data_IF_832722420596
#
_entry.id   IF_832722420596
#
_cell.length_a   1.000
_cell.length_b   1.000
_cell.length_c   1.000
_cell.angle_alpha   90.00
_cell.angle_beta   90.00
_cell.angle_gamma   90.00
#
_symmetry.space_group_name_H-M   'P 1'
#
loop_
_entity.id
_entity.type
_entity.pdbx_description
1 polymer ?
#
# COMPACT_ATOMS: atom_id res chain seq x y z
N UNK A 1 0.43 0.53 -47.14
CA UNK A 1 0.73 0.14 -45.95
C UNK A 1 -0.09 -1.54 -45.70
N UNK A 2 0.71 -2.31 -46.08
CA UNK A 2 0.93 -4.16 -45.79
C UNK A 2 0.50 -4.36 -44.27
N UNK A 3 -0.60 -4.98 -43.73
CA UNK A 3 -1.01 -5.15 -42.47
C UNK A 3 -0.18 -6.25 -42.43
N UNK A 4 -0.04 -7.24 -43.01
CA UNK A 4 0.74 -8.37 -42.69
C UNK A 4 2.23 -7.93 -42.07
N UNK A 5 2.61 -6.75 -42.72
CA UNK A 5 4.21 -6.08 -42.53
C UNK A 5 4.24 -5.92 -41.20
N UNK A 6 2.98 -5.40 -40.36
CA UNK A 6 3.07 -4.58 -39.41
C UNK A 6 2.53 -5.57 -37.96
N UNK A 7 1.62 -7.01 -38.37
CA UNK A 7 1.22 -7.59 -37.59
C UNK A 7 2.64 -8.87 -37.48
N UNK A 8 3.84 -8.76 -38.42
CA UNK A 8 5.40 -9.39 -37.99
C UNK A 8 5.95 -8.52 -37.05
N UNK A 9 5.80 -7.45 -37.34
CA UNK A 9 6.72 -6.54 -36.41
C UNK A 9 6.05 -6.55 -35.32
N UNK A 10 4.92 -6.59 -34.67
CA UNK A 10 4.28 -6.36 -33.25
C UNK A 10 4.83 -8.06 -32.83
N UNK A 11 4.56 -8.96 -33.64
CA UNK A 11 4.83 -10.62 -33.19
C UNK A 11 6.21 -10.22 -32.71
N UNK A 12 7.17 -9.91 -33.57
CA UNK A 12 8.84 -10.13 -33.54
C UNK A 12 8.93 -8.73 -32.25
N UNK A 13 8.63 -7.84 -31.75
CA UNK A 13 8.55 -7.05 -30.45
C UNK A 13 8.07 -7.44 -29.19
N UNK A 14 6.98 -8.42 -29.71
CA UNK A 14 6.23 -9.53 -28.21
C UNK A 14 7.14 -10.40 -28.11
N UNK A 15 7.49 -11.02 -28.93
CA UNK A 15 8.96 -12.56 -29.15
C UNK A 15 10.03 -11.61 -28.39
N UNK A 16 10.87 -10.63 -28.53
CA UNK A 16 11.43 -9.82 -27.78
C UNK A 16 11.43 -9.71 -26.24
N UNK A 17 10.46 -8.47 -25.93
CA UNK A 17 10.16 -8.69 -24.91
C UNK A 17 9.87 -10.08 -23.75
N UNK A 18 8.98 -10.94 -24.77
CA UNK A 18 9.05 -12.27 -24.07
C UNK A 18 10.29 -13.17 -23.61
N UNK A 19 11.46 -13.00 -24.60
CA UNK A 19 12.60 -13.94 -24.46
C UNK A 19 13.26 -13.04 -23.43
N UNK A 20 13.69 -12.17 -23.27
CA UNK A 20 14.31 -11.06 -22.24
C UNK A 20 13.04 -11.46 -20.18
N UNK A 21 11.90 -11.56 -20.84
CA UNK A 21 11.27 -11.53 -19.19
C UNK A 21 11.05 -13.37 -18.53
N UNK A 22 11.65 -14.10 -19.93
CA UNK A 22 12.03 -15.41 -19.70
C UNK A 22 13.32 -16.00 -19.81
N UNK A 23 14.00 -15.19 -19.68
CA UNK A 23 16.12 -15.71 -19.21
C UNK A 23 16.01 -15.76 -17.71
N UNK A 24 16.59 -16.90 -17.76
CA UNK A 24 16.36 -17.87 -16.40
C UNK A 24 17.71 -16.90 -15.25
N UNK A 25 17.41 -16.69 -14.53
CA UNK A 25 18.20 -15.34 -14.03
C UNK A 25 18.65 -16.26 -12.95
N UNK A 26 18.22 -17.14 -12.16
CA UNK A 26 18.85 -18.09 -11.32
C UNK A 26 18.23 -19.71 -11.09
N UNK A 27 19.09 -20.61 -11.78
CA UNK A 27 18.74 -22.24 -11.73
C UNK A 27 17.39 -22.49 -12.31
N UNK A 28 17.03 -21.73 -13.54
CA UNK A 28 15.07 -22.25 -14.04
C UNK A 28 14.32 -21.40 -13.10
N UNK A 29 14.64 -20.60 -12.23
CA UNK A 29 13.70 -19.28 -12.54
C UNK A 29 13.41 -18.13 -12.78
N UNK A 30 12.44 -18.14 -14.07
CA UNK A 30 12.39 -16.75 -15.12
C UNK A 30 12.35 -15.73 -14.29
N UNK A 31 13.08 -14.78 -14.92
CA UNK A 31 13.23 -13.17 -14.57
C UNK A 31 11.60 -12.40 -13.86
N UNK A 32 10.87 -13.04 -14.90
CA UNK A 32 9.74 -12.19 -14.75
C UNK A 32 8.51 -12.52 -13.73
N UNK A 33 8.06 -13.54 -13.73
CA UNK A 33 7.17 -13.93 -12.34
C UNK A 33 7.92 -13.03 -10.76
N UNK A 34 9.18 -13.91 -10.79
CA UNK A 34 9.87 -12.76 -9.52
C UNK A 34 10.19 -11.33 -9.62
N UNK A 35 10.23 -11.09 -10.48
CA UNK A 35 10.27 -9.51 -10.25
C UNK A 35 8.76 -9.18 -9.57
N UNK A 36 7.92 -9.58 -10.46
CA UNK A 36 6.30 -9.56 -10.33
C UNK A 36 5.98 -9.90 -8.81
N UNK A 37 6.38 -10.75 -7.83
CA UNK A 37 5.78 -11.25 -6.95
C UNK A 37 6.72 -10.17 -6.02
N UNK A 38 8.03 -10.00 -6.25
CA UNK A 38 8.86 -8.60 -5.32
C UNK A 38 8.23 -7.24 -5.41
N UNK A 39 7.49 -6.56 -7.03
CA UNK A 39 6.69 -5.69 -6.47
C UNK A 39 5.35 -5.43 -6.26
N UNK A 40 4.89 -6.69 -6.44
CA UNK A 40 3.57 -7.13 -5.49
C UNK A 40 3.55 -7.11 -3.78
N UNK A 41 4.35 -7.58 -3.86
CA UNK A 41 4.92 -7.63 -2.05
C UNK A 41 5.55 -6.64 -1.72
N UNK A 42 6.63 -5.66 -2.57
CA UNK A 42 6.40 -4.29 -1.88
C UNK A 42 5.39 -3.32 -1.94
N UNK A 43 4.63 -3.45 -2.50
CA UNK A 43 3.02 -2.95 -2.45
C UNK A 43 2.36 -3.27 -1.74
N UNK A 44 2.07 -4.46 -1.53
CA UNK A 44 1.49 -4.98 -0.38
C UNK A 44 2.02 -4.28 1.04
N UNK A 45 3.58 -4.13 1.17
CA UNK A 45 3.99 -3.84 2.65
C UNK A 45 3.85 -2.04 2.57
N UNK A 46 3.61 -1.39 1.31
CA UNK A 46 3.42 0.22 1.17
C UNK A 46 2.14 0.45 2.12
N UNK A 47 1.31 -0.89 1.93
CA UNK A 47 -0.16 -0.42 2.15
C UNK A 47 -0.19 -0.80 3.86
N UNK A 48 0.34 -2.12 4.01
CA UNK A 48 0.39 -2.27 5.47
C UNK A 48 1.17 -1.36 6.34
N UNK A 49 2.07 -0.66 5.83
CA UNK A 49 2.64 0.28 6.39
C UNK A 49 1.40 1.57 6.53
N UNK A 50 0.83 2.19 5.63
CA UNK A 50 -0.28 3.26 5.53
C UNK A 50 -0.97 2.78 6.91
N UNK A 51 -2.20 1.44 6.95
CA UNK A 51 -2.84 0.63 7.82
C UNK A 51 -2.26 0.52 9.07
N UNK A 52 -0.97 0.51 9.22
CA UNK A 52 -0.79 0.17 10.97
C UNK A 52 -0.54 1.57 11.76
N UNK A 53 -0.21 3.02 10.92
CA UNK A 53 -0.37 4.27 11.03
C UNK A 53 -1.81 4.81 11.42
N UNK A 54 -2.41 4.06 10.44
CA UNK A 54 -3.95 4.67 10.82
C UNK A 54 -4.65 3.77 12.08
N UNK A 55 -4.32 2.56 12.14
CA UNK A 55 -4.04 1.61 13.35
C UNK A 55 -3.75 2.50 14.83
N UNK A 56 -2.54 2.91 14.74
CA UNK A 56 -1.94 3.63 16.12
C UNK A 56 -2.79 4.97 16.14
N UNK A 57 -3.47 5.69 15.13
CA UNK A 57 -4.02 6.83 15.26
C UNK A 57 -5.19 6.48 15.59
N UNK A 58 -5.86 5.52 15.50
CA UNK A 58 -7.07 4.89 15.82
C UNK A 58 -7.44 4.76 17.53
N UNK A 59 -5.99 4.26 17.80
CA UNK A 59 -5.76 3.29 19.32
C UNK A 59 -5.16 4.18 20.41
N UNK A 60 -4.62 5.33 19.81
CA UNK A 60 -4.35 6.91 20.38
C UNK A 60 -5.64 7.31 20.90
N UNK A 61 -6.44 7.59 20.15
CA UNK A 61 -7.98 8.62 20.12
C UNK A 61 -9.01 7.52 20.89
N UNK A 62 -9.00 5.94 20.98
CA UNK A 62 -9.15 5.19 21.62
C UNK A 62 -9.33 5.20 22.81
N UNK A 63 -7.79 5.25 23.00
CA UNK A 63 -7.34 5.24 24.93
C UNK A 63 -7.42 6.60 25.63
N UNK A 64 -7.67 8.07 24.30
CA UNK A 64 -8.16 9.22 24.88
C UNK A 64 -9.70 9.50 25.40
N UNK A 65 -10.50 8.75 24.90
CA UNK A 65 -11.63 8.85 24.82
C UNK A 65 -12.58 7.82 25.91
N UNK A 66 -12.23 8.82 27.06
CA UNK A 66 -12.75 8.84 28.31
C UNK A 66 -14.03 9.06 28.37
N UNK A 67 -14.86 8.79 28.58
CA UNK A 67 -16.70 8.90 28.49
C UNK A 67 -17.32 9.88 29.56
N UNK A 68 -16.24 10.81 30.13
CA UNK A 68 -16.90 11.64 31.35
C UNK A 68 -16.70 13.21 31.01
N UNK A 69 -15.95 13.80 29.75
CA UNK A 69 -16.55 14.80 29.83
C UNK A 69 -16.51 15.69 28.57
N UNK A 70 -17.69 16.59 28.91
CA UNK A 70 -18.31 17.60 27.38
C UNK A 70 -17.60 18.17 26.67
N UNK A 71 -16.26 18.62 27.65
CA UNK A 71 -15.32 20.12 26.76
C UNK A 71 -13.58 19.51 26.32
N UNK A 72 -13.38 20.26 25.70
CA UNK A 72 -11.33 19.61 25.76
C UNK A 72 -11.01 20.59 26.45
N UNK A 73 -10.44 20.11 27.49
CA UNK A 73 -9.31 20.66 28.44
C UNK A 73 -7.96 20.30 27.94
N UNK A 74 -7.94 21.62 27.28
CA UNK A 74 -5.93 21.83 27.48
C UNK A 74 -4.98 22.08 28.83
N UNK A 75 -4.81 22.09 28.87
CA UNK A 75 -3.82 22.37 30.25
C UNK A 75 -2.39 22.70 29.80
N UNK A 76 -2.14 24.24 29.50
CA UNK A 76 -1.15 25.09 29.21
C UNK A 76 -0.13 24.59 30.40
N UNK A 77 1.03 23.96 29.95
CA UNK A 77 2.39 23.40 30.58
C UNK A 77 3.05 24.61 30.57
N UNK A 78 3.39 25.86 31.50
CA UNK A 78 4.55 26.51 31.61
C UNK A 78 5.72 26.47 32.55
N UNK A 79 6.66 25.67 31.61
CA UNK A 79 8.03 25.18 32.44
C UNK A 79 9.03 26.19 32.12
N UNK A 80 10.08 26.29 33.61
CA UNK A 80 10.92 27.24 32.88
C UNK A 80 11.70 26.83 31.67
N UNK A 81 11.95 26.28 30.99
CA UNK A 81 12.80 25.96 29.89
C UNK A 81 11.66 25.41 28.30
N UNK A 82 10.57 24.98 28.63
CA UNK A 82 9.31 25.01 27.32
C UNK A 82 7.86 25.01 27.78
N UNK A 83 7.25 25.67 26.50
CA UNK A 83 5.89 25.99 26.72
C UNK A 83 5.39 25.38 25.67
N UNK A 84 4.52 24.33 26.30
CA UNK A 84 3.79 23.29 25.81
C UNK A 84 2.23 22.89 26.19
N UNK A 85 1.33 22.51 25.10
CA UNK A 85 -0.15 21.90 25.52
C UNK A 85 -0.21 20.38 25.91
N UNK A 86 -0.96 20.33 26.82
CA UNK A 86 -1.09 19.06 27.24
C UNK A 86 -3.20 18.58 26.83
N UNK A 87 -3.53 17.76 26.02
CA UNK A 87 -4.59 17.57 25.45
C UNK A 87 -4.74 16.98 27.00
N UNK A 88 -6.11 16.57 27.96
CA UNK A 88 -6.36 16.23 29.07
C UNK A 88 -7.42 15.49 28.85
N UNK A 89 -8.13 15.82 27.91
CA UNK A 89 -9.57 14.73 27.42
C UNK A 89 -10.05 15.36 26.31
N UNK A 90 -10.97 14.20 25.31
CA UNK A 90 -11.27 14.82 23.84
C UNK A 90 -12.69 14.34 24.41
N UNK A 91 -13.72 15.30 23.83
CA UNK A 91 -15.02 14.48 23.87
C UNK A 91 -15.42 13.51 22.79
N UNK A 92 -16.20 12.45 23.25
CA UNK A 92 -16.83 11.50 22.49
C UNK A 92 -17.00 11.68 20.97
N UNK A 93 -17.88 12.51 20.99
CA UNK A 93 -18.48 12.83 19.29
C UNK A 93 -17.08 13.22 18.50
N UNK A 94 -16.23 14.12 19.29
CA UNK A 94 -14.98 14.23 18.08
C UNK A 94 -14.40 13.11 18.02
N UNK A 95 -14.15 11.63 19.26
CA UNK A 95 -13.95 10.73 18.56
C UNK A 95 -14.24 9.71 17.80
N UNK A 96 -15.67 10.08 17.72
CA UNK A 96 -16.74 9.20 16.80
C UNK A 96 -16.40 9.58 15.81
N UNK A 97 -16.07 11.20 15.17
CA UNK A 97 -16.18 11.76 13.65
C UNK A 97 -14.31 11.47 13.31
N UNK A 98 -13.90 11.57 14.31
CA UNK A 98 -12.42 10.66 14.15
C UNK A 98 -11.94 9.31 13.34
N UNK A 99 -12.44 8.72 14.11
CA UNK A 99 -13.23 7.33 13.70
C UNK A 99 -13.39 6.66 12.50
N UNK A 100 -14.41 7.38 12.43
CA UNK A 100 -15.19 7.76 10.69
C UNK A 100 -14.12 7.84 9.88
N UNK A 101 -13.44 9.26 10.45
CA UNK A 101 -12.32 9.24 9.10
C UNK A 101 -11.00 8.35 9.03
N UNK A 102 -11.14 7.38 9.79
CA UNK A 102 -9.98 6.27 10.03
C UNK A 102 -10.87 5.24 9.55
N UNK A 103 -11.82 4.96 9.60
CA UNK A 103 -12.50 3.79 8.41
C UNK A 103 -12.53 4.53 7.43
N UNK A 104 -12.59 5.27 6.80
CA UNK A 104 -12.85 6.04 5.25
C UNK A 104 -10.98 6.66 4.71
N UNK A 105 -10.44 6.20 5.47
CA UNK A 105 -8.95 6.34 5.04
C UNK A 105 -8.53 4.26 4.88
N UNK A 106 -8.92 3.51 5.81
CA UNK A 106 -8.42 2.44 5.25
C UNK A 106 -9.48 1.90 4.63
N UNK A 107 -10.64 2.29 4.29
CA UNK A 107 -11.44 2.01 2.73
C UNK A 107 -11.01 2.31 1.59
N UNK A 108 -9.96 3.25 1.61
CA UNK A 108 -9.32 3.98 0.44
C UNK A 108 -7.97 3.21 0.75
N UNK A 109 -7.96 2.83 1.53
CA UNK A 109 -6.07 1.90 1.53
C UNK A 109 -6.43 0.82 0.52
N UNK A 110 -7.79 0.12 1.21
CA UNK A 110 -8.18 -0.93 0.94
C UNK A 110 -8.73 -1.44 -0.59
N UNK A 111 -9.46 -0.33 -1.11
CA UNK A 111 -9.24 -0.14 -2.61
C UNK A 111 -8.64 0.28 -3.37
N UNK A 112 -7.11 0.90 -2.68
CA UNK A 112 -5.90 0.87 -3.19
C UNK A 112 -4.77 -0.26 -3.90
N UNK A 113 -5.38 -0.97 -2.32
CA UNK A 113 -4.57 -2.43 -2.41
C UNK A 113 -5.06 -3.49 -3.37
N UNK A 114 -6.67 -3.68 -3.27
CA UNK A 114 -7.02 -4.49 -4.78
C UNK A 114 -7.24 -3.61 -6.04
N UNK A 115 -6.92 -2.55 -6.60
CA UNK A 115 -6.82 -1.92 -7.82
C UNK A 115 -5.34 -2.08 -8.34
N UNK A 116 -4.18 -1.35 -7.26
CA UNK A 116 -2.88 -1.81 -7.36
C UNK A 116 -2.26 -2.83 -7.69
N UNK A 117 -2.89 -4.32 -6.88
CA UNK A 117 -2.33 -5.51 -7.48
C UNK A 117 -2.85 -5.56 -9.09
N UNK A 118 -4.25 -5.31 -9.36
CA UNK A 118 -4.81 -6.01 -10.59
C UNK A 118 -3.98 -4.95 -11.55
N UNK A 119 -3.67 -3.92 -11.19
CA UNK A 119 -3.14 -2.73 -12.30
C UNK A 119 -1.56 -3.61 -12.35
N UNK A 120 -0.89 -3.83 -11.89
CA UNK A 120 0.41 -4.02 -11.38
C UNK A 120 0.29 -5.34 -12.21
N UNK A 121 -0.12 -6.86 -11.94
CA UNK A 121 -0.38 -7.96 -12.66
C UNK A 121 -0.92 -8.31 -14.44
N UNK A 122 -1.96 -6.66 -14.61
CA UNK A 122 -1.31 -6.33 -15.99
C UNK A 122 -0.48 -6.16 -16.90
N UNK A 123 0.45 -5.27 -15.74
CA UNK A 123 1.47 -5.01 -17.03
C UNK A 123 2.57 -6.49 -17.03
N UNK A 124 2.80 -6.67 -18.49
CA UNK A 124 3.56 -7.34 -18.70
C UNK A 124 5.40 -7.23 -18.93
N UNK A 125 5.32 -6.13 -19.19
CA UNK A 125 6.83 -5.35 -19.38
C UNK A 125 7.40 -4.76 -17.70
N UNK A 126 8.58 -5.59 -17.64
CA UNK A 126 9.32 -5.69 -16.66
C UNK A 126 9.89 -4.23 -16.31
N UNK A 127 10.35 -3.09 -16.95
CA UNK A 127 10.20 -1.92 -16.60
C UNK A 127 9.05 -1.06 -16.30
N UNK A 128 8.29 -1.15 -17.37
CA UNK A 128 6.63 -0.32 -17.19
C UNK A 128 6.44 -0.65 -15.47
N UNK A 129 6.19 -2.65 -15.33
CA UNK A 129 5.89 -2.72 -13.63
C UNK A 129 6.39 -2.40 -12.70
N UNK A 130 7.73 -2.12 -12.84
CA UNK A 130 8.51 -1.39 -11.92
C UNK A 130 8.50 0.02 -11.84
N UNK A 131 8.24 0.64 -12.83
CA UNK A 131 7.64 2.39 -12.76
C UNK A 131 6.20 2.69 -12.49
N UNK A 132 5.34 1.55 -12.86
CA UNK A 132 4.07 1.73 -12.50
C UNK A 132 3.65 1.29 -10.87
N UNK A 133 4.52 0.32 -9.71
CA UNK A 133 4.72 0.41 -8.46
C UNK A 133 5.69 1.56 -7.75
N UNK A 134 6.44 2.58 -8.72
CA UNK A 134 7.02 3.08 -7.90
C UNK A 134 6.05 4.38 -7.91
N UNK A 135 5.52 4.89 -9.06
CA UNK A 135 4.30 5.75 -9.15
C UNK A 135 2.90 5.76 -8.16
N UNK A 136 2.55 4.70 -7.95
CA UNK A 136 1.48 3.87 -7.14
C UNK A 136 2.38 4.18 -5.47
N UNK A 137 3.28 4.24 -5.27
CA UNK A 137 4.09 4.31 -3.90
C UNK A 137 3.96 5.98 -3.88
N UNK A 138 4.43 6.47 -4.94
CA UNK A 138 4.66 8.36 -4.99
C UNK A 138 2.70 8.91 -4.97
N UNK A 139 1.73 8.41 -5.31
CA UNK A 139 -0.14 8.38 -5.21
C UNK A 139 0.01 8.26 -3.78
N UNK A 140 0.64 7.70 -2.86
CA UNK A 140 0.24 6.97 -1.54
C UNK A 140 1.09 7.94 -0.64
N UNK A 141 2.34 8.82 -1.03
CA UNK A 141 2.91 9.39 -0.32
C UNK A 141 2.25 11.25 -0.60
N UNK A 142 1.67 11.42 -1.88
CA UNK A 142 0.83 12.75 -2.08
C UNK A 142 -0.11 12.82 -0.93
N UNK A 143 -0.81 12.33 -0.27
CA UNK A 143 -1.47 12.57 0.63
C UNK A 143 -0.81 13.72 1.61
N UNK A 144 -0.08 13.10 2.08
CA UNK A 144 1.06 13.58 3.11
C UNK A 144 1.28 15.22 2.88
N UNK A 145 2.24 15.18 1.32
CA UNK A 145 2.50 16.36 1.29
C UNK A 145 0.83 17.36 0.33
N UNK A 146 0.09 16.50 0.45
CA UNK A 146 -1.18 17.66 0.29
C UNK A 146 -1.46 18.33 1.63
N UNK A 147 -1.49 17.75 2.91
CA UNK A 147 -1.48 17.81 3.98
C UNK A 147 -0.82 18.85 4.47
N UNK A 148 0.27 18.84 3.95
CA UNK A 148 1.64 19.50 4.47
C UNK A 148 1.58 20.92 4.01
N UNK A 149 0.86 20.91 2.43
CA UNK A 149 0.35 22.64 1.63
C UNK A 149 -0.48 22.78 2.36
N UNK A 150 -1.30 22.33 2.81
CA UNK A 150 -3.13 22.80 2.98
C UNK A 150 -3.00 23.40 4.52
N UNK A 151 -2.44 22.69 5.30
CA UNK A 151 -2.57 22.89 6.65
C UNK A 151 -1.90 24.45 7.22
N UNK A 152 -2.93 25.33 7.14
CA UNK A 152 -2.92 26.81 7.56
C UNK A 152 -1.71 26.53 8.54
N UNK A 153 -0.66 27.60 8.44
CA UNK A 153 0.61 27.71 9.56
C UNK A 153 0.53 28.07 10.94
N UNK A 154 -0.97 28.28 11.32
CA UNK A 154 -1.31 28.78 12.47
C UNK A 154 -1.69 27.28 13.27
N UNK A 155 -2.08 25.91 12.55
CA UNK A 155 -2.55 25.07 12.74
C UNK A 155 -1.47 24.35 13.00
N UNK A 156 -0.35 24.12 11.97
CA UNK A 156 0.75 23.82 12.55
C UNK A 156 1.69 23.78 13.48
N UNK A 157 1.70 25.19 13.82
CA UNK A 157 2.14 25.86 14.75
C UNK A 157 1.67 24.98 16.42
N UNK A 158 0.22 24.86 16.53
CA UNK A 158 0.06 24.30 17.14
C UNK A 158 -0.22 23.07 17.85
N UNK A 159 -0.11 22.61 16.67
CA UNK A 159 0.23 20.64 16.47
C UNK A 159 1.47 20.47 17.38
N UNK A 160 2.79 21.59 16.39
CA UNK A 160 3.45 21.14 17.27
C UNK A 160 4.01 21.50 18.63
N UNK A 161 3.06 22.99 19.15
CA UNK A 161 3.15 22.20 20.26
C UNK A 161 2.61 21.77 21.16
N UNK A 162 1.66 20.85 20.56
CA UNK A 162 1.01 19.86 21.54
C UNK A 162 2.12 18.87 22.02
N UNK A 163 1.89 18.44 23.34
CA UNK A 163 2.69 16.81 23.70
C UNK A 163 2.06 15.60 23.19
N UNK A 164 2.81 14.68 22.71
CA UNK A 164 2.18 13.75 22.03
C UNK A 164 1.03 13.16 23.14
N UNK A 165 0.34 12.28 22.34
CA UNK A 165 -0.63 11.40 23.39
C UNK A 165 0.21 10.21 24.00
N UNK A 166 0.26 10.05 25.54
CA UNK A 166 0.36 8.88 25.87
C UNK A 166 -0.06 7.77 25.76
N UNK A 167 0.36 6.97 24.73
CA UNK A 167 0.12 5.92 24.87
C UNK A 167 1.01 4.36 25.24
N UNK A 168 -0.08 3.73 26.67
CA UNK A 168 0.23 3.21 27.55
C UNK A 168 0.24 1.77 26.61
N UNK A 169 1.21 1.41 26.35
CA UNK A 169 0.73 -0.08 25.48
C UNK A 169 1.15 -1.36 26.36
N UNK A 170 -0.24 -1.63 26.96
CA UNK A 170 -0.61 -2.52 27.99
C UNK A 170 -0.42 -3.89 27.26
N UNK A 171 0.54 -4.35 27.24
CA UNK A 171 1.39 -5.54 26.39
C UNK A 171 0.28 -7.18 26.80
N UNK A 172 -0.52 -6.67 28.03
CA UNK A 172 -1.64 -7.48 28.44
C UNK A 172 -2.92 -8.11 27.45
N UNK A 173 -3.24 -6.87 26.61
CA UNK A 173 -4.11 -7.09 25.66
C UNK A 173 -3.10 -7.24 24.39
N UNK A 174 -3.70 -8.68 23.56
CA UNK A 174 -3.24 -8.88 22.66
C UNK A 174 -2.35 -7.78 21.42
N UNK A 175 -1.26 -7.96 20.62
CA UNK A 175 -0.95 -7.06 20.40
C UNK A 175 -1.91 -6.46 18.91
N UNK A 176 -3.19 -6.06 19.60
CA UNK A 176 -4.09 -5.95 18.04
C UNK A 176 -3.27 -5.53 16.80
N UNK A 177 -2.21 -4.13 16.92
CA UNK A 177 -1.49 -4.27 15.35
C UNK A 177 -0.73 -5.19 14.85
N UNK A 178 -0.11 -5.85 15.61
CA UNK A 178 0.84 -6.91 14.84
C UNK A 178 -0.37 -7.91 14.36
N UNK A 179 -1.33 -8.57 15.16
CA UNK A 179 -2.41 -9.47 14.67
C UNK A 179 -2.86 -9.04 13.47
N UNK A 180 -3.60 -7.74 13.48
CA UNK A 180 -4.03 -6.97 11.91
C UNK A 180 -3.14 -7.42 10.87
N UNK A 181 -1.91 -5.96 11.49
CA UNK A 181 -1.38 -6.37 10.18
C UNK A 181 -0.83 -7.43 9.84
N UNK A 182 -0.64 -8.53 10.25
CA UNK A 182 0.06 -9.70 9.81
C UNK A 182 -1.41 -10.42 9.35
N UNK A 183 -2.64 -10.19 9.43
CA UNK A 183 -3.90 -11.05 8.68
C UNK A 183 -3.97 -10.37 7.40
N UNK A 184 -3.72 -8.83 7.54
CA UNK A 184 -3.79 -8.03 6.13
C UNK A 184 -2.76 -8.59 5.09
N UNK A 185 -1.67 -8.66 5.98
CA UNK A 185 -0.32 -9.02 5.11
C UNK A 185 -0.54 -10.30 4.46
N UNK A 186 -0.98 -11.41 5.04
CA UNK A 186 -1.12 -12.73 4.57
C UNK A 186 -2.21 -12.81 3.96
N UNK A 187 -3.38 -12.17 3.41
CA UNK A 187 -4.63 -11.83 2.78
C UNK A 187 -3.92 -11.03 1.67
N UNK A 188 -3.24 -9.83 1.58
CA UNK A 188 -2.46 -9.25 0.65
C UNK A 188 -1.49 -10.64 -0.30
N UNK A 189 -0.66 -10.76 0.33
CA UNK A 189 0.31 -12.29 -0.34
C UNK A 189 -0.58 -13.12 -1.12
N UNK A 190 -1.57 -13.31 -0.73
CA UNK A 190 -2.16 -14.73 -0.69
C UNK A 190 -2.81 -14.45 -1.51
N UNK A 191 -3.47 -13.44 -2.02
CA UNK A 191 -4.72 -12.68 -3.33
C UNK A 191 -3.23 -12.70 -4.61
N UNK A 192 -2.06 -11.82 -3.96
CA UNK A 192 -0.90 -11.28 -5.31
C UNK A 192 -0.99 -13.34 -5.42
N UNK A 193 -0.55 -13.41 -5.07
CA UNK A 193 0.30 -14.70 -5.41
C UNK A 193 -1.19 -15.45 -6.21
N UNK A 194 -2.02 -15.44 -5.74
CA UNK A 194 -2.81 -16.41 -6.54
C UNK A 194 -3.02 -15.75 -8.10
N UNK A 195 -3.51 -14.36 -8.30
CA UNK A 195 -3.33 -13.38 -9.20
C UNK A 195 -1.84 -13.90 -10.26
N UNK A 196 -1.27 -13.94 -9.38
CA UNK A 196 -0.04 -14.13 -10.57
C UNK A 196 0.15 -15.69 -11.34
N UNK A 197 -0.22 -16.64 -10.74
CA UNK A 197 -0.47 -17.82 -10.86
C UNK A 197 -1.81 -18.02 -12.15
N UNK A 198 -2.67 -17.07 -11.98
CA UNK A 198 -3.81 -17.38 -13.24
C UNK A 198 -3.47 -16.19 -14.23
N UNK A 199 -2.17 -15.48 -14.12
CA UNK A 199 -1.91 -14.84 -15.31
C UNK A 199 -0.61 -15.26 -15.88
N UNK A 200 0.06 -16.19 -15.37
CA UNK A 200 1.24 -17.51 -15.87
C UNK A 200 0.48 -18.20 -16.73
N UNK A 201 -0.75 -18.94 -15.99
CA UNK A 201 -1.24 -20.04 -16.78
C UNK A 201 -2.32 -19.33 -17.98
N UNK A 202 -2.46 -18.21 -18.20
CA UNK A 202 -3.13 -17.20 -19.37
C UNK A 202 -1.52 -17.00 -20.61
N UNK A 203 -0.63 -16.69 -19.62
CA UNK A 203 0.38 -16.53 -20.73
C UNK A 203 0.90 -17.70 -21.53
N UNK A 204 1.05 -18.97 -20.82
CA UNK A 204 1.61 -20.48 -20.99
C UNK A 204 0.94 -21.09 -22.27
N UNK A 205 -1.04 -20.83 -22.11
CA UNK A 205 -1.42 -20.99 -23.01
C UNK A 205 -1.40 -20.44 -24.41
N UNK A 206 -1.37 -18.56 -24.05
CA UNK A 206 -1.16 -17.88 -25.20
C UNK A 206 -0.18 -18.45 -26.08
N UNK A 207 1.44 -18.85 -25.39
CA UNK A 207 3.02 -19.26 -25.89
C UNK A 207 2.25 -20.48 -26.55
N UNK A 208 1.63 -21.08 -26.20
CA UNK A 208 1.42 -22.78 -26.73
C UNK A 208 0.83 -22.74 -27.98
N UNK A 209 -0.35 -21.41 -27.98
CA UNK A 209 -1.03 -21.18 -28.93
C UNK A 209 -0.02 -20.41 -30.35
N UNK A 210 0.94 -19.78 -30.12
CA UNK A 210 1.48 -18.97 -31.10
C UNK A 210 2.94 -19.59 -31.19
N UNK A 211 3.37 -20.72 -30.62
CA UNK A 211 4.57 -21.33 -30.96
C UNK A 211 4.30 -23.33 -30.92
N UNK A 212 3.14 -23.77 -31.54
CA UNK A 212 3.04 -25.39 -31.34
C UNK A 212 4.12 -25.86 -31.37
N UNK A 213 4.57 -26.34 -30.13
CA UNK A 213 5.91 -27.35 -30.13
C UNK A 213 6.21 -28.55 -31.32
N UNK A 214 4.81 -28.83 -32.14
CA UNK A 214 5.65 -29.33 -33.29
C UNK A 214 6.31 -28.84 -34.98
N UNK A 215 6.34 -27.34 -34.55
CA UNK A 215 7.47 -26.60 -35.52
C UNK A 215 9.00 -27.31 -35.33
N UNK A 216 8.75 -27.53 -34.14
CA UNK A 216 10.84 -28.00 -33.94
C UNK A 216 10.58 -29.23 -34.47
N UNK A 217 10.31 -30.17 -34.67
CA UNK A 217 10.75 -31.31 -35.17
C UNK A 217 10.64 -31.98 -36.75
N UNK A 218 10.56 -30.82 -37.60
CA UNK A 218 10.32 -30.76 -39.05
C UNK A 218 12.10 -30.10 -39.46
#
# INVERSE_FOLDING_TARGET
GDPSLSESFMQAHTFNIYSSYSEDLLGGLQAGPFTSVIVCTAWVLTILKEVGGILDKSLAVVQSARMRYTIVELQVFQTSYSSGFKVLSVPAPRCVWFLVMCVVQCSVAGSLLVAGLQWLISTSEIVELLMNSVALSYIMDLDELIYNVFIPSKLATLIHLLEPFPVNWDWTVLPMRGTVLFGVGIVGISASLSLIFDHLETVTTVRDALCPSELRLG
#
